data_IF_893824441583
#
_entry.id   IF_893824441583
#
_cell.length_a   1.000
_cell.length_b   1.000
_cell.length_c   1.000
_cell.angle_alpha   90.00
_cell.angle_beta   90.00
_cell.angle_gamma   90.00
#
_symmetry.space_group_name_H-M   'P 1'
#
loop_
_entity.id
_entity.type
_entity.pdbx_description
1 polymer ?
#
# COMPACT_ATOMS: atom_id res chain seq x y z
N UNK A 1 49.12 -0.86 -3.68
CA UNK A 1 48.51 -0.49 -2.61
C UNK A 1 46.46 0.11 -3.10
N UNK A 2 45.82 0.48 -2.27
CA UNK A 2 44.42 0.52 -2.91
C UNK A 2 44.42 1.63 -3.56
N UNK A 3 44.36 1.87 -4.81
CA UNK A 3 44.10 3.37 -5.08
C UNK A 3 43.83 4.27 -4.79
N UNK A 4 44.31 5.41 -4.71
CA UNK A 4 43.65 6.95 -3.17
C UNK A 4 42.62 7.28 -4.22
N UNK A 5 42.82 7.08 -5.55
CA UNK A 5 41.32 7.57 -6.50
C UNK A 5 40.36 6.47 -6.36
N UNK A 6 40.14 5.81 -6.54
CA UNK A 6 39.74 4.36 -6.51
C UNK A 6 38.42 5.04 -5.14
N UNK A 7 39.08 4.69 -3.72
CA UNK A 7 38.55 5.36 -2.70
C UNK A 7 37.63 6.73 -2.29
N UNK A 8 37.91 7.86 -3.32
CA UNK A 8 37.60 8.80 -3.56
C UNK A 8 36.35 8.99 -3.82
N UNK A 9 36.71 8.12 -5.36
CA UNK A 9 35.26 8.04 -6.46
C UNK A 9 34.49 7.31 -5.70
N UNK A 10 34.68 6.53 -4.63
CA UNK A 10 33.58 5.89 -4.21
C UNK A 10 32.75 6.57 -2.74
N UNK A 11 33.70 7.27 -2.53
CA UNK A 11 32.95 8.47 -1.24
C UNK A 11 32.33 9.24 -2.20
N UNK A 12 32.50 9.83 -2.99
CA UNK A 12 31.40 10.25 -4.03
C UNK A 12 30.59 9.67 -4.53
N UNK A 13 30.35 9.07 -4.72
CA UNK A 13 29.50 7.50 -5.08
C UNK A 13 28.71 7.74 -4.39
N UNK A 14 28.97 7.35 -3.12
CA UNK A 14 28.07 7.24 -1.76
C UNK A 14 27.82 8.12 -1.16
N UNK A 15 28.35 9.18 -1.17
CA UNK A 15 27.91 10.98 -1.12
C UNK A 15 26.69 11.13 -2.28
N UNK A 16 26.68 11.07 -3.08
CA UNK A 16 26.02 10.83 -4.29
C UNK A 16 24.15 9.89 -4.34
N UNK A 17 24.87 8.66 -3.73
CA UNK A 17 23.87 7.97 -3.11
C UNK A 17 22.90 8.15 -2.48
N UNK A 18 23.42 9.08 -1.20
CA UNK A 18 22.62 9.19 -0.19
C UNK A 18 21.85 10.50 0.08
N UNK A 19 22.17 11.26 -0.82
CA UNK A 19 21.84 13.00 -1.78
C UNK A 19 20.43 12.02 -2.21
N UNK A 20 20.65 11.64 -3.50
CA UNK A 20 19.61 10.85 -3.73
C UNK A 20 18.62 10.14 -2.89
N UNK A 21 18.59 9.06 -2.28
CA UNK A 21 18.17 8.46 -0.92
C UNK A 21 17.11 9.29 0.10
N UNK A 22 18.06 10.91 0.24
CA UNK A 22 17.39 11.50 1.05
C UNK A 22 16.18 12.63 -0.10
N UNK A 23 16.36 12.64 -0.67
CA UNK A 23 15.80 13.51 -1.52
C UNK A 23 14.16 12.59 -2.05
N UNK A 24 14.33 11.33 -2.34
CA UNK A 24 13.41 10.28 -2.67
C UNK A 24 12.62 10.10 -1.21
N UNK A 25 12.94 10.22 0.36
CA UNK A 25 12.71 10.02 1.13
C UNK A 25 11.09 11.41 1.24
N UNK A 26 11.77 12.84 1.37
CA UNK A 26 11.20 13.86 1.17
C UNK A 26 10.04 13.73 -0.23
N UNK A 27 10.17 13.02 -1.46
CA UNK A 27 9.17 12.76 -2.24
C UNK A 27 7.93 11.99 -1.80
N UNK A 28 8.61 10.91 -0.90
CA UNK A 28 7.73 10.00 -0.65
C UNK A 28 6.64 10.70 0.63
N UNK A 29 7.34 11.52 1.58
CA UNK A 29 6.81 11.86 2.87
C UNK A 29 5.80 13.02 1.97
N UNK A 30 6.01 13.98 1.07
CA UNK A 30 4.94 14.64 0.26
C UNK A 30 3.75 14.21 -0.21
N UNK A 31 3.99 12.96 -0.92
CA UNK A 31 3.30 12.51 -1.38
C UNK A 31 2.01 11.45 -0.34
N UNK A 32 2.37 10.74 0.85
CA UNK A 32 1.70 10.28 2.04
C UNK A 32 1.20 11.06 1.82
N UNK A 33 1.18 12.46 2.30
CA UNK A 33 0.10 13.73 2.68
C UNK A 33 -0.75 13.99 1.77
N UNK A 34 -0.58 13.74 0.28
CA UNK A 34 -1.33 13.81 -0.55
C UNK A 34 -2.57 12.73 -0.50
N UNK A 35 -1.80 11.42 -0.18
CA UNK A 35 -2.81 10.34 -0.14
C UNK A 35 -3.51 10.48 1.02
N UNK A 36 -3.53 10.97 2.79
CA UNK A 36 -3.97 11.43 3.39
C UNK A 36 -5.32 12.41 3.05
N UNK A 37 -4.32 13.79 2.43
CA UNK A 37 -5.44 14.88 2.00
C UNK A 37 -6.79 14.04 1.19
N UNK A 38 -6.57 13.29 0.07
CA UNK A 38 -7.14 12.22 -0.57
C UNK A 38 -7.99 11.59 0.25
N UNK A 39 -7.97 10.84 1.18
CA UNK A 39 -8.49 9.96 1.67
C UNK A 39 -9.65 10.82 3.20
N UNK A 40 -9.35 12.21 3.21
CA UNK A 40 -10.07 12.90 3.76
C UNK A 40 -10.96 13.58 3.15
N UNK A 41 -10.72 13.95 1.80
CA UNK A 41 -11.95 14.83 0.94
C UNK A 41 -12.58 13.55 0.48
N UNK A 42 -12.46 12.03 0.59
CA UNK A 42 -13.70 11.19 0.58
C UNK A 42 -14.68 10.81 1.33
N UNK A 43 -14.17 11.08 2.41
CA UNK A 43 -14.27 10.99 4.08
C UNK A 43 -16.18 11.11 4.51
N UNK A 44 -16.32 12.48 4.13
CA UNK A 44 -17.89 12.89 3.85
C UNK A 44 -18.76 11.98 3.19
N UNK A 45 -18.55 11.55 1.70
CA UNK A 45 -19.36 10.91 0.99
C UNK A 45 -19.39 9.21 1.61
N UNK A 46 -18.53 8.75 1.74
CA UNK A 46 -18.46 7.50 2.93
C UNK A 46 -19.25 7.60 3.90
N UNK A 47 -18.89 8.24 4.72
CA UNK A 47 -19.90 8.53 6.10
C UNK A 47 -21.24 8.52 5.88
N UNK A 48 -21.40 9.62 4.40
CA UNK A 48 -23.02 10.28 4.23
C UNK A 48 -23.69 8.52 3.66
N UNK A 49 -23.06 7.98 2.97
CA UNK A 49 -23.31 6.65 2.28
C UNK A 49 -23.84 5.59 3.46
N UNK A 50 -22.76 5.61 4.39
CA UNK A 50 -22.88 4.31 5.54
C UNK A 50 -24.02 4.79 6.09
N UNK A 51 -24.10 6.39 6.31
CA UNK A 51 -25.84 6.82 7.22
C UNK A 51 -26.97 6.55 6.27
N UNK A 52 -27.00 6.61 4.93
CA UNK A 52 -27.88 5.70 4.41
C UNK A 52 -28.54 4.35 4.20
N UNK A 53 -27.37 3.76 4.18
CA UNK A 53 -27.35 2.42 3.82
C UNK A 53 -28.05 1.56 5.57
N UNK A 54 -27.28 2.39 6.50
CA UNK A 54 -27.69 1.86 8.15
C UNK A 54 -29.68 2.46 8.22
N UNK A 55 -29.82 3.51 7.80
CA UNK A 55 -30.97 3.80 7.65
C UNK A 55 -32.27 2.84 6.90
N UNK A 56 -31.67 2.57 5.70
CA UNK A 56 -32.25 1.40 4.57
C UNK A 56 -32.44 0.09 5.58
N UNK A 57 -31.45 -0.20 6.04
CA UNK A 57 -31.07 -1.50 6.93
C UNK A 57 -32.37 -1.62 8.17
N UNK A 58 -32.54 -0.81 9.00
CA UNK A 58 -33.43 -0.33 10.23
C UNK A 58 -34.97 -0.49 9.64
N UNK A 59 -34.80 -0.18 8.27
CA UNK A 59 -36.38 -0.17 7.48
C UNK A 59 -36.87 -1.53 7.16
N UNK A 60 -35.74 -2.15 6.77
CA UNK A 60 -36.19 -3.31 5.86
C UNK A 60 -36.15 -4.54 6.54
N UNK A 61 -35.30 -4.56 7.77
CA UNK A 61 -34.93 -5.68 8.50
C UNK A 61 -34.58 -6.81 7.37
N UNK A 62 -33.02 -7.44 7.63
CA UNK A 62 -32.66 -8.04 6.51
C UNK A 62 -33.30 -9.37 5.92
N UNK A 63 -34.37 -9.67 6.43
CA UNK A 63 -34.90 -11.08 5.80
C UNK A 63 -35.63 -10.68 4.48
N UNK A 64 -35.86 -9.59 4.12
CA UNK A 64 -37.20 -8.96 2.75
C UNK A 64 -36.03 -8.52 1.86
N UNK A 65 -34.68 -8.06 1.94
CA UNK A 65 -33.91 -7.68 1.04
C UNK A 65 -32.94 -8.09 0.06
N UNK A 66 -33.36 -8.67 -0.93
CA UNK A 66 -32.84 -9.60 -1.37
C UNK A 66 -32.03 -9.66 -2.94
N UNK A 67 -30.72 -8.75 -2.80
CA UNK A 67 -29.58 -7.82 -3.26
C UNK A 67 -28.93 -9.35 -3.62
N UNK A 68 -28.92 -9.33 -4.56
CA UNK A 68 -27.60 -10.56 -5.08
C UNK A 68 -26.00 -10.17 -4.89
N UNK A 69 -25.81 -8.95 -4.63
CA UNK A 69 -24.37 -8.69 -3.73
C UNK A 69 -24.20 -9.24 -2.47
N UNK A 70 -25.46 -8.84 -1.84
CA UNK A 70 -25.32 -9.60 -0.23
C UNK A 70 -25.90 -11.16 -0.40
N UNK A 71 -25.83 -11.69 -1.13
CA UNK A 71 -26.63 -13.18 -1.10
C UNK A 71 -25.20 -14.62 -1.00
N UNK A 72 -25.64 -15.06 0.30
CA UNK A 72 -24.28 -16.15 0.65
C UNK A 72 -24.73 -17.57 -0.09
N UNK A 73 -24.21 -18.05 -0.89
CA UNK A 73 -24.68 -18.93 -1.75
C UNK A 73 -23.25 -20.18 -1.48
N UNK A 74 -23.17 -21.46 -1.63
CA UNK A 74 -22.21 -22.47 -1.79
C UNK A 74 -21.34 -21.91 -2.25
N UNK A 75 -19.60 -22.22 -1.44
CA UNK A 75 -18.72 -20.94 -2.45
C UNK A 75 -17.71 -21.99 -2.80
N UNK A 76 -17.92 -21.98 -4.57
CA UNK A 76 -17.05 -23.20 -5.22
C UNK A 76 -16.24 -22.43 -5.34
N UNK A 77 -15.67 -21.23 -6.15
CA UNK A 77 -14.81 -20.22 -6.65
C UNK A 77 -14.64 -18.49 -6.19
N UNK A 78 -13.32 -18.77 -5.92
CA UNK A 78 -12.80 -16.88 -5.25
C UNK A 78 -11.84 -16.77 -6.10
N UNK A 79 -12.18 -15.32 -6.42
CA UNK A 79 -11.16 -14.85 -6.47
C UNK A 79 -10.19 -13.76 -5.57
N UNK A 80 -9.11 -14.15 -5.27
CA UNK A 80 -8.60 -13.42 -5.20
C UNK A 80 -7.96 -12.01 -5.53
N UNK A 81 -7.83 -10.94 -4.93
CA UNK A 81 -7.17 -9.52 -5.41
C UNK A 81 -6.19 -9.32 -4.85
N UNK A 82 -4.80 -9.16 -5.41
CA UNK A 82 -3.89 -8.45 -4.81
C UNK A 82 -3.19 -7.73 -5.00
N UNK A 83 -3.21 -6.43 -4.09
CA UNK A 83 -2.95 -5.04 -4.20
C UNK A 83 -1.67 -4.61 -3.70
N UNK A 84 -0.07 -4.61 -5.00
CA UNK A 84 1.14 -4.14 -5.07
C UNK A 84 1.51 -2.79 -5.34
N UNK A 85 2.71 -2.39 -5.84
CA UNK A 85 2.82 -0.81 -5.93
C UNK A 85 3.18 -1.79 -7.57
N UNK A 86 3.61 -0.47 -8.14
CA UNK A 86 4.27 -0.63 -9.77
C UNK A 86 6.01 -0.20 -9.44
N UNK A 87 6.21 0.42 -8.51
CA UNK A 87 7.45 0.40 -7.89
C UNK A 87 8.32 -0.35 -7.23
N UNK A 88 9.58 -0.35 -7.20
CA UNK A 88 10.53 -0.97 -6.21
C UNK A 88 10.87 -0.18 -4.96
N UNK A 89 12.10 -0.37 -4.61
CA UNK A 89 12.71 0.23 -3.42
C UNK A 89 11.64 1.04 -2.31
N UNK A 90 10.76 0.30 -2.21
CA UNK A 90 9.71 -0.23 -1.06
C UNK A 90 9.67 -0.80 0.24
N UNK A 91 10.98 -1.35 0.79
CA UNK A 91 11.35 -2.04 1.41
C UNK A 91 10.79 -3.76 1.54
N UNK A 92 10.34 -4.12 2.44
CA UNK A 92 9.42 -5.48 2.07
C UNK A 92 8.21 -5.59 1.51
N UNK A 93 7.37 -3.98 1.28
CA UNK A 93 6.01 -3.90 1.20
C UNK A 93 5.34 -4.96 0.05
N UNK A 94 6.26 -5.32 -1.14
CA UNK A 94 5.99 -5.70 -2.52
C UNK A 94 5.79 -7.44 -2.32
N UNK A 95 7.28 -7.64 -1.29
CA UNK A 95 7.51 -8.84 -1.09
C UNK A 95 6.42 -9.92 0.37
N UNK A 96 5.65 -8.69 1.42
CA UNK A 96 4.76 -8.96 1.99
C UNK A 96 3.60 -9.47 1.65
N UNK A 97 3.32 -8.83 0.43
CA UNK A 97 1.46 -9.24 -0.19
C UNK A 97 1.84 -10.22 -0.90
N UNK A 98 2.73 -10.38 -1.87
CA UNK A 98 2.85 -11.69 -2.64
C UNK A 98 3.05 -13.05 -2.17
N UNK A 99 3.80 -12.83 -0.53
CA UNK A 99 3.75 -13.83 0.22
C UNK A 99 2.69 -13.98 1.20
N UNK A 100 1.34 -13.50 1.27
CA UNK A 100 0.39 -13.44 1.80
C UNK A 100 -0.39 -13.75 1.10
N UNK A 101 -0.25 -13.30 -0.32
CA UNK A 101 -1.22 -14.02 -1.49
C UNK A 101 -0.55 -15.73 -1.83
N UNK A 102 0.34 -16.02 -2.14
CA UNK A 102 0.50 -17.22 -2.25
C UNK A 102 0.24 -17.82 -0.54
N UNK A 103 0.24 -17.96 0.46
CA UNK A 103 -0.25 -18.43 1.55
C UNK A 103 -1.61 -18.70 1.23
N UNK A 104 -2.65 -17.45 1.04
CA UNK A 104 -3.78 -17.56 0.86
C UNK A 104 -4.56 -18.05 0.00
N UNK A 105 -3.65 -18.34 -1.21
CA UNK A 105 -3.91 -19.18 -2.58
C UNK A 105 -4.20 -20.39 -2.19
N UNK A 106 -2.56 -20.87 -1.47
CA UNK A 106 -2.57 -22.22 -1.03
C UNK A 106 -3.27 -22.81 -0.15
N UNK A 107 -4.06 -22.33 1.01
CA UNK A 107 -4.55 -22.79 1.67
C UNK A 107 -6.39 -22.48 1.02
N UNK A 108 -6.96 -21.77 0.45
CA UNK A 108 -8.09 -21.63 -0.15
C UNK A 108 -7.96 -23.24 -1.59
N UNK A 109 -6.51 -23.25 -2.07
CA UNK A 109 -6.57 -24.59 -3.07
C UNK A 109 -6.63 -25.96 -2.08
N UNK A 110 -5.85 -26.03 -1.15
CA UNK A 110 -5.75 -27.23 0.11
C UNK A 110 -7.31 -27.27 0.42
N UNK A 111 -8.39 -26.57 0.47
CA UNK A 111 -9.35 -26.69 0.88
C UNK A 111 -10.37 -27.09 0.00
N UNK A 112 -9.84 -27.59 -1.31
CA UNK A 112 -11.15 -27.63 -2.69
C UNK A 112 -11.18 -26.76 -3.63
N UNK A 113 -11.33 -25.01 -3.16
CA UNK A 113 -11.84 -24.22 -3.90
C UNK A 113 -11.09 -24.11 -4.92
N UNK A 114 -11.84 -23.55 -6.04
CA UNK A 114 -11.42 -22.84 -7.36
C UNK A 114 -10.53 -21.54 -7.24
N UNK A 115 -9.47 -21.28 -7.45
CA UNK A 115 -8.89 -19.93 -6.75
C UNK A 115 -8.38 -19.54 -8.31
N UNK A 116 -9.25 -17.76 -8.27
CA UNK A 116 -8.17 -17.08 -9.83
C UNK A 116 -7.84 -15.87 -8.95
N UNK A 117 -6.87 -15.25 -9.57
CA UNK A 117 -5.96 -14.23 -8.89
C UNK A 117 -6.64 -13.00 -10.07
N UNK A 118 -6.96 -11.66 -9.24
CA UNK A 118 -7.15 -10.57 -9.88
C UNK A 118 -5.64 -9.64 -9.30
N UNK A 119 -4.67 -9.03 -10.30
CA UNK A 119 -3.18 -8.75 -9.93
C UNK A 119 -3.83 -7.02 -10.13
N UNK A 120 -3.12 -6.25 -8.91
CA UNK A 120 -3.23 -4.82 -9.02
C UNK A 120 -2.01 -4.32 -9.00
N UNK A 121 -1.37 -4.15 -9.81
CA UNK A 121 0.34 -3.35 -9.53
C UNK A 121 0.89 -4.60 -10.39
N UNK A 122 2.40 -3.55 -11.28
CA UNK A 122 3.25 -4.67 -11.98
C UNK A 122 4.02 -5.09 -11.10
N UNK A 123 4.38 -5.49 -10.15
CA UNK A 123 4.68 -6.32 -8.79
C UNK A 123 4.32 -7.72 -8.87
N UNK A 124 3.23 -7.56 -8.55
CA UNK A 124 2.38 -8.83 -8.81
C UNK A 124 2.09 -9.20 -9.93
N UNK A 125 2.05 -8.56 -11.29
CA UNK A 125 1.67 -9.22 -12.17
C UNK A 125 2.73 -9.33 -12.82
N UNK A 126 4.31 -9.31 -12.51
CA UNK A 126 5.21 -9.88 -12.95
C UNK A 126 6.09 -11.10 -12.03
N UNK A 127 5.74 -11.18 -10.57
CA UNK A 127 5.70 -12.24 -10.39
C UNK A 127 4.95 -13.54 -10.38
N UNK A 128 3.59 -13.10 -10.75
CA UNK A 128 2.17 -14.33 -11.04
C UNK A 128 2.25 -14.96 -12.27
N UNK A 129 2.40 -14.19 -13.31
CA UNK A 129 2.75 -14.12 -14.54
C UNK A 129 3.37 -15.22 -14.68
N UNK A 130 4.89 -15.07 -14.10
CA UNK A 130 5.83 -16.19 -14.44
C UNK A 130 5.89 -17.97 -13.93
N UNK A 131 4.57 -17.83 -12.54
CA UNK A 131 4.77 -18.86 -12.46
C UNK A 131 3.41 -19.70 -12.59
N UNK A 132 2.52 -19.64 -13.79
CA UNK A 132 1.64 -20.07 -13.80
C UNK A 132 0.33 -20.30 -12.93
N UNK A 133 0.23 -19.49 -12.36
CA UNK A 133 -1.02 -18.72 -11.65
C UNK A 133 -2.41 -18.67 -12.61
N UNK A 134 -3.38 -19.32 -12.12
CA UNK A 134 -4.28 -18.99 -12.83
C UNK A 134 -4.99 -17.06 -12.83
N UNK A 135 -4.64 -16.37 -13.65
CA UNK A 135 -4.96 -15.38 -13.41
C UNK A 135 -6.30 -15.05 -14.16
N UNK A 136 -7.03 -14.03 -13.65
CA UNK A 136 -8.47 -13.44 -14.44
C UNK A 136 -8.49 -12.23 -15.03
N UNK A 137 -7.75 -11.13 -14.45
CA UNK A 137 -7.35 -9.77 -14.80
C UNK A 137 -6.36 -9.60 -14.07
N UNK A 138 -5.61 -8.44 -14.73
CA UNK A 138 -5.11 -7.44 -14.40
C UNK A 138 -5.09 -5.70 -14.50
N UNK A 139 -4.06 -5.44 -13.33
CA UNK A 139 -4.77 -4.00 -13.57
C UNK A 139 -3.17 -3.04 -13.25
N UNK A 140 -2.45 -1.78 -14.13
CA UNK A 140 -1.02 -1.46 -13.74
C UNK A 140 -1.47 0.16 -14.09
N UNK A 141 -0.29 0.88 -13.57
CA UNK A 141 -0.35 1.92 -14.06
C UNK A 141 -0.84 2.90 -13.99
N UNK A 142 -1.72 2.30 -12.27
CA UNK A 142 -2.90 2.98 -11.77
C UNK A 142 -1.82 4.48 -11.30
N UNK A 143 -2.29 5.38 -10.76
CA UNK A 143 -1.96 6.62 -10.29
C UNK A 143 -1.59 6.08 -9.20
N UNK A 144 -0.40 7.25 -8.45
CA UNK A 144 0.59 6.41 -7.17
C UNK A 144 -0.59 6.87 -6.25
N UNK A 145 -1.61 7.32 -5.67
CA UNK A 145 -2.74 7.67 -5.17
C UNK A 145 -4.08 7.64 -5.60
N UNK A 146 -4.60 6.11 -5.92
CA UNK A 146 -5.44 5.59 -6.65
C UNK A 146 -6.64 6.32 -6.74
N UNK A 147 -7.64 6.92 -7.92
CA UNK A 147 -8.37 7.58 -8.09
C UNK A 147 -10.33 6.84 -7.78
N UNK A 148 -11.13 7.69 -7.97
CA UNK A 148 -12.22 7.01 -8.17
C UNK A 148 -12.46 6.00 -9.24
N UNK A 149 -12.27 6.61 -10.66
CA UNK A 149 -12.54 6.13 -11.81
C UNK A 149 -11.54 4.77 -12.05
N UNK A 150 -10.25 4.62 -11.15
CA UNK A 150 -9.66 3.62 -11.63
C UNK A 150 -10.60 2.46 -10.04
N UNK A 151 -11.16 3.44 -9.56
CA UNK A 151 -11.42 2.10 -8.66
C UNK A 151 -12.90 2.01 -8.85
N UNK A 152 -13.77 2.37 -9.94
CA UNK A 152 -15.03 2.08 -10.78
C UNK A 152 -14.79 1.40 -11.26
N UNK A 153 -13.51 1.22 -12.38
CA UNK A 153 -13.25 0.28 -13.38
C UNK A 153 -12.62 -1.06 -12.71
N UNK A 154 -11.96 -1.35 -11.70
CA UNK A 154 -11.88 -2.63 -10.96
C UNK A 154 -12.92 -3.20 -10.44
N UNK A 155 -13.96 -2.33 -9.55
CA UNK A 155 -15.34 -3.08 -9.10
C UNK A 155 -16.06 -2.98 -9.95
N UNK A 156 -16.33 -2.48 -11.00
CA UNK A 156 -17.09 -2.71 -11.90
C UNK A 156 -16.85 -4.11 -12.85
N UNK A 157 -15.51 -4.56 -13.33
CA UNK A 157 -15.16 -6.00 -13.39
C UNK A 157 -15.23 -7.25 -12.41
N UNK A 158 -15.10 -6.94 -11.17
CA UNK A 158 -15.10 -7.82 -10.07
C UNK A 158 -16.85 -7.99 -9.73
N UNK A 159 -17.60 -6.62 -10.45
CA UNK A 159 -19.33 -6.86 -9.98
C UNK A 159 -19.81 -7.90 -11.21
N UNK A 160 -19.28 -7.18 -12.44
CA UNK A 160 -20.01 -8.56 -13.44
C UNK A 160 -19.56 -9.89 -13.44
N UNK A 161 -18.48 -9.86 -12.88
CA UNK A 161 -17.95 -11.49 -12.44
C UNK A 161 -18.53 -11.93 -11.38
N UNK A 162 -19.07 -11.62 -10.09
CA UNK A 162 -19.68 -11.83 -9.08
C UNK A 162 -21.29 -12.42 -9.50
N UNK A 163 -21.79 -10.91 -10.36
CA UNK A 163 -23.43 -10.90 -10.87
C UNK A 163 -23.31 -12.13 -12.08
N UNK A 164 -22.40 -12.81 -12.84
CA UNK A 164 -22.17 -13.61 -13.65
C UNK A 164 -21.79 -15.25 -12.83
N UNK A 165 -21.97 -15.26 -11.81
CA UNK A 165 -22.02 -16.43 -10.92
C UNK A 165 -20.62 -17.21 -11.75
N UNK A 166 -19.14 -16.64 -11.95
CA UNK A 166 -18.12 -16.80 -12.24
C UNK A 166 -17.38 -17.02 -10.78
N UNK A 167 -17.55 -16.00 -10.02
CA UNK A 167 -16.93 -15.73 -8.82
C UNK A 167 -17.64 -16.13 -7.87
N UNK A 168 -17.59 -16.80 -6.40
CA UNK A 168 -18.48 -17.04 -5.68
C UNK A 168 -18.38 -15.55 -3.84
N UNK A 169 -16.78 -16.03 -4.13
CA UNK A 169 -16.26 -15.00 -3.27
C UNK A 169 -15.03 -13.98 -3.99
N UNK A 170 -15.11 -12.96 -3.08
CA UNK A 170 -14.35 -11.80 -3.94
C UNK A 170 -13.32 -11.67 -2.39
N UNK A 171 -11.85 -11.70 -2.41
CA UNK A 171 -10.95 -11.72 -1.19
C UNK A 171 -10.30 -10.21 -1.60
N UNK A 172 -9.56 -9.49 -1.15
CA UNK A 172 -8.91 -7.99 -1.02
C UNK A 172 -7.68 -8.82 -0.73
N UNK A 173 -6.46 -8.55 -0.70
CA UNK A 173 -5.25 -8.80 0.55
C UNK A 173 -4.39 -7.35 -0.18
N UNK A 174 -4.38 -6.51 0.58
CA UNK A 174 -4.13 -5.31 1.01
C UNK A 174 -3.00 -4.74 1.67
N UNK A 175 -2.28 -3.89 1.65
CA UNK A 175 -1.81 -2.95 3.14
C UNK A 175 -2.11 -2.37 4.12
N UNK A 176 -3.35 -2.45 4.88
CA UNK A 176 -3.51 -1.69 5.64
C UNK A 176 -2.56 -0.42 6.54
N UNK A 177 -2.80 0.30 6.37
CA UNK A 177 -1.87 0.87 7.16
C UNK A 177 -1.80 1.61 8.14
N UNK A 178 -0.87 1.32 9.11
CA UNK A 178 -1.53 1.47 10.36
C UNK A 178 -0.56 2.76 11.16
N UNK A 179 0.67 2.95 10.94
CA UNK A 179 1.85 4.06 11.03
C UNK A 179 2.79 3.96 9.92
N UNK A 180 3.91 4.82 10.19
CA UNK A 180 4.84 4.92 9.16
C UNK A 180 5.57 3.81 9.19
N UNK A 181 6.06 2.90 10.59
CA UNK A 181 6.73 1.68 10.82
C UNK A 181 6.25 0.62 10.70
N UNK A 182 4.90 0.55 11.13
CA UNK A 182 3.97 -0.47 10.92
C UNK A 182 3.10 -0.61 9.47
N UNK A 183 2.92 -1.60 8.57
CA UNK A 183 2.29 -1.82 7.70
C UNK A 183 2.04 -3.27 7.76
N UNK A 184 0.73 -3.70 7.63
CA UNK A 184 0.55 -4.81 7.46
C UNK A 184 -0.12 -5.50 7.00
N UNK A 185 0.15 -6.75 5.82
CA UNK A 185 -0.91 -7.03 4.67
C UNK A 185 -1.98 -7.91 5.33
N UNK A 186 -3.13 -7.01 5.22
CA UNK A 186 -4.77 -8.22 5.95
C UNK A 186 -5.22 -8.79 4.54
N UNK A 187 -6.29 -9.46 4.67
CA UNK A 187 -7.21 -10.04 4.03
C UNK A 187 -8.52 -9.64 4.47
N UNK A 188 -9.47 -9.38 3.55
CA UNK A 188 -10.84 -8.54 3.32
C UNK A 188 -11.52 -9.70 2.59
N UNK A 189 -13.17 -10.02 3.21
CA UNK A 189 -13.80 -9.67 2.23
C UNK A 189 -14.16 -8.51 1.34
N UNK A 190 -14.56 -8.74 0.32
CA UNK A 190 -15.22 -7.79 -0.80
C UNK A 190 -16.69 -8.21 -1.29
N UNK A 191 -16.95 -9.21 -1.44
CA UNK A 191 -17.96 -9.60 -2.10
C UNK A 191 -17.82 -11.38 -1.70
N UNK A 192 -19.26 -11.59 -0.92
CA UNK A 192 -20.23 -11.29 -0.82
C UNK A 192 -20.46 -9.85 0.28
N UNK A 193 -20.82 -8.55 0.05
CA UNK A 193 -21.34 -8.03 0.92
C UNK A 193 -22.18 -8.23 2.42
N UNK A 194 -21.23 -8.25 3.19
CA UNK A 194 -21.59 -8.27 5.28
C UNK A 194 -22.85 -7.57 5.34
N UNK A 195 -24.26 -7.35 5.40
CA UNK A 195 -24.39 -6.29 5.98
C UNK A 195 -24.66 -5.63 7.12
N UNK A 196 -23.84 -6.42 8.04
CA UNK A 196 -23.39 -5.98 9.42
C UNK A 196 -22.09 -5.06 9.43
N UNK A 197 -21.10 -5.54 8.42
CA UNK A 197 -20.00 -4.77 8.09
C UNK A 197 -19.89 -3.33 7.81
N UNK A 198 -21.33 -2.74 6.94
CA UNK A 198 -21.73 -1.60 6.22
C UNK A 198 -21.58 -0.68 7.14
N UNK A 199 -21.45 -0.41 8.28
CA UNK A 199 -21.36 0.25 9.53
C UNK A 199 -20.19 -0.01 10.36
N UNK A 200 -19.48 -0.66 10.66
CA UNK A 200 -18.20 -0.45 11.08
C UNK A 200 -17.59 1.18 11.49
N UNK A 201 -17.61 1.85 12.50
CA UNK A 201 -17.58 3.14 12.97
C UNK A 201 -15.69 3.45 12.94
N UNK A 202 -15.53 2.32 13.41
CA UNK A 202 -13.90 2.73 13.33
C UNK A 202 -12.71 2.48 12.64
N UNK A 203 -13.31 4.04 11.57
CA UNK A 203 -12.33 4.33 10.64
C UNK A 203 -10.67 4.67 11.16
N UNK A 204 -9.85 4.26 11.34
CA UNK A 204 -8.69 4.89 11.78
C UNK A 204 -7.80 6.09 10.85
N UNK A 205 -8.08 7.51 11.08
CA UNK A 205 -7.34 8.42 10.36
C UNK A 205 -5.98 8.13 10.64
N UNK A 206 -4.76 8.53 9.88
CA UNK A 206 -3.31 8.35 9.68
C UNK A 206 -2.74 9.87 9.77
N UNK A 207 -2.43 10.81 11.07
CA UNK A 207 -2.05 11.93 10.97
C UNK A 207 -0.35 12.07 10.54
N UNK A 208 -0.38 12.54 9.41
CA UNK A 208 1.42 12.60 9.23
C UNK A 208 1.65 14.12 10.38
N UNK A 209 2.48 13.91 11.44
CA UNK A 209 2.52 14.77 12.00
C UNK A 209 4.35 14.65 12.03
N UNK A 210 4.57 15.87 12.82
CA UNK A 210 5.95 16.26 13.32
C UNK A 210 6.67 15.92 14.64
N UNK A 211 7.49 14.78 15.15
CA UNK A 211 7.89 14.56 16.80
C UNK A 211 9.03 14.86 16.85
N UNK A 212 9.99 15.49 17.77
CA UNK A 212 10.67 15.50 17.81
C UNK A 212 12.08 15.97 16.38
N UNK A 213 11.40 16.91 15.52
CA UNK A 213 12.14 16.89 14.02
C UNK A 213 11.54 15.63 13.24
N UNK A 214 11.11 14.25 13.28
CA UNK A 214 11.24 13.52 12.88
C UNK A 214 9.78 13.47 12.40
N UNK A 215 9.38 13.52 10.93
CA UNK A 215 7.93 13.04 10.51
C UNK A 215 7.38 11.30 11.09
N UNK A 216 6.60 11.41 12.01
CA UNK A 216 5.76 10.52 12.70
C UNK A 216 4.44 10.14 12.19
N UNK A 217 3.65 9.02 12.19
CA UNK A 217 2.18 9.46 12.35
C UNK A 217 1.92 8.64 13.42
N UNK A 218 0.77 9.49 14.05
CA UNK A 218 0.00 9.37 15.08
C UNK A 218 -1.10 8.89 14.48
N UNK A 219 -2.06 7.28 15.34
CA UNK A 219 -3.26 7.37 14.60
C UNK A 219 -4.13 7.93 15.64
N UNK A 220 -4.36 8.94 14.61
CA UNK A 220 -6.29 9.87 15.31
C UNK A 220 -6.78 8.99 15.31
N UNK A 221 -7.72 8.55 16.45
CA UNK A 221 -9.04 7.94 16.00
C UNK A 221 -9.61 8.77 15.36
N UNK A 222 -10.60 8.53 13.84
CA UNK A 222 -11.00 8.91 13.09
C UNK A 222 -12.01 9.55 13.74
N UNK A 223 -12.96 10.71 13.54
CA UNK A 223 -13.30 11.29 14.24
C UNK A 223 -15.10 10.15 14.28
N UNK A 224 -15.65 10.26 14.72
CA UNK A 224 -17.03 9.39 14.97
C UNK A 224 -17.25 10.01 13.46
N UNK A 225 -18.43 9.30 12.63
CA UNK A 225 -19.00 9.28 11.72
C UNK A 225 -20.28 10.97 11.82
N UNK A 226 -19.36 12.14 11.92
CA UNK A 226 -20.07 13.49 12.61
C UNK A 226 -21.50 13.62 11.53
N UNK A 227 -21.97 12.97 10.80
CA UNK A 227 -23.13 12.83 9.80
C UNK A 227 -24.39 12.72 10.66
N UNK A 228 -25.04 13.32 10.40
CA UNK A 228 -26.49 13.80 11.24
C UNK A 228 -27.19 11.90 10.96
N UNK A 229 -27.53 11.23 12.09
CA UNK A 229 -28.41 10.31 11.79
C UNK A 229 -29.79 10.03 10.63
N UNK A 230 -29.81 9.75 9.96
CA UNK A 230 -31.08 9.96 8.96
C UNK A 230 -32.35 10.17 9.65
N UNK A 231 -32.61 10.70 9.77
CA UNK A 231 -34.87 10.32 10.19
C UNK A 231 -35.30 9.17 9.59
N UNK A 232 -35.74 9.11 10.81
CA UNK A 232 -36.50 7.62 10.71
C UNK A 232 -37.90 7.88 8.98
N UNK A 233 -38.39 9.15 9.24
CA UNK A 233 -39.72 9.83 8.86
C UNK A 233 -39.56 10.11 7.35
N UNK A 234 -38.19 10.26 7.12
CA UNK A 234 -37.86 10.39 5.51
C UNK A 234 -38.43 9.48 4.03
N UNK A 235 -39.27 10.63 3.49
CA UNK A 235 -40.16 9.06 2.31
C UNK A 235 -38.91 9.02 1.21
N UNK A 236 -39.12 7.88 0.56
CA UNK A 236 -38.13 7.41 -0.04
C UNK A 236 -39.06 7.44 -1.26
N UNK A 237 -38.66 8.07 -2.58
CA UNK A 237 -39.10 8.17 -3.81
C UNK A 237 -39.05 6.28 -4.71
N UNK A 238 -38.50 5.89 -4.70
CA UNK A 238 -37.79 4.71 -5.05
C UNK A 238 -38.58 3.71 -3.58
N UNK A 239 -38.34 2.18 -3.88
CA UNK A 239 -38.52 1.65 -2.94
C UNK A 239 -37.32 1.06 -2.31
N UNK A 240 -37.22 0.79 -0.99
CA UNK A 240 -35.86 0.29 -0.28
C UNK A 240 -34.99 -0.63 -0.78
N UNK A 241 -35.44 -1.56 -1.69
CA UNK A 241 -34.68 -2.35 -2.43
C UNK A 241 -34.49 -2.19 -3.60
N UNK A 242 -34.95 -1.05 -4.30
CA UNK A 242 -34.15 -0.25 -5.49
C UNK A 242 -33.17 0.67 -4.92
N UNK A 243 -33.18 0.94 -4.05
CA UNK A 243 -32.39 1.77 -3.14
C UNK A 243 -31.01 1.50 -2.82
N UNK A 244 -31.04 0.15 -2.32
CA UNK A 244 -29.96 -0.72 -1.83
C UNK A 244 -29.49 -1.10 -2.95
N UNK A 245 -30.24 -2.06 -4.15
CA UNK A 245 -29.12 -2.28 -5.21
C UNK A 245 -29.03 -1.04 -6.05
N UNK A 246 -28.68 -0.23 -5.57
CA UNK A 246 -28.32 1.11 -6.23
C UNK A 246 -27.35 1.78 -5.83
N UNK A 247 -27.06 1.51 -4.16
CA UNK A 247 -26.35 1.90 -3.54
C UNK A 247 -25.09 1.19 -3.10
N UNK A 248 -25.16 -0.42 -3.37
CA UNK A 248 -24.68 -1.14 -2.98
C UNK A 248 -22.86 -0.95 -3.64
N UNK A 249 -23.18 -1.07 -5.19
CA UNK A 249 -22.05 -1.08 -6.11
C UNK A 249 -21.05 0.25 -5.73
N UNK A 250 -21.94 1.84 -5.26
CA UNK A 250 -21.42 2.81 -4.58
C UNK A 250 -20.31 2.43 -3.43
N UNK A 251 -20.88 1.33 -2.97
CA UNK A 251 -20.12 0.95 -1.02
C UNK A 251 -18.51 0.07 -1.90
N UNK A 252 -19.25 -1.22 -2.33
CA UNK A 252 -18.09 -1.90 -2.67
C UNK A 252 -17.26 -0.94 -3.66
N UNK A 253 -17.51 -0.11 -4.43
CA UNK A 253 -16.30 1.18 -5.03
C UNK A 253 -15.89 2.16 -4.50
N UNK A 254 -16.42 2.65 -3.16
CA UNK A 254 -15.79 3.52 -2.31
C UNK A 254 -15.05 2.37 -1.09
N UNK A 255 -15.18 1.22 -0.79
CA UNK A 255 -14.84 0.74 0.31
C UNK A 255 -13.29 0.00 -0.57
N UNK A 256 -12.95 -0.40 -2.07
CA UNK A 256 -12.24 -0.78 -2.89
C UNK A 256 -11.43 0.21 -3.20
N UNK A 257 -11.56 2.05 -3.20
CA UNK A 257 -11.15 2.69 -3.16
C UNK A 257 -10.29 3.27 -2.07
N UNK A 258 -10.80 2.71 -0.65
CA UNK A 258 -10.63 3.14 0.44
C UNK A 258 -9.06 2.11 0.38
N UNK A 259 -9.84 0.97 0.28
CA UNK A 259 -8.29 0.18 0.39
C UNK A 259 -7.48 0.15 -0.76
N UNK A 260 -7.53 1.02 -2.01
CA UNK A 260 -6.13 0.97 -2.60
C UNK A 260 -5.79 2.25 -2.08
N UNK A 261 -5.99 3.48 -1.74
CA UNK A 261 -5.57 4.30 -0.69
C UNK A 261 -4.70 4.12 0.43
N UNK A 262 -5.21 3.45 0.97
CA UNK A 262 -4.15 2.64 2.32
C UNK A 262 -3.52 1.85 2.00
N UNK A 263 -3.47 0.95 0.96
CA UNK A 263 -1.89 0.31 -0.03
C UNK A 263 -1.30 1.41 -0.08
N UNK A 264 -1.92 1.92 -1.13
CA UNK A 264 -0.89 3.63 -1.38
C UNK A 264 -0.05 4.29 -0.03
N UNK A 265 -0.54 4.36 0.45
CA UNK A 265 0.06 5.09 1.73
C UNK A 265 1.02 3.93 2.39
N UNK A 266 0.64 2.94 2.53
CA UNK A 266 1.09 2.03 2.81
C UNK A 266 2.90 1.77 2.30
N UNK A 267 1.99 1.80 0.71
CA UNK A 267 3.99 1.76 -0.18
C UNK A 267 4.72 2.93 0.03
N UNK A 268 4.42 4.07 0.17
CA UNK A 268 4.58 5.31 0.48
C UNK A 268 5.22 5.23 1.38
N UNK A 269 5.05 4.53 2.79
CA UNK A 269 5.37 5.19 4.23
C UNK A 269 6.60 4.20 4.05
N UNK A 270 6.41 2.62 3.40
CA UNK A 270 7.89 1.67 3.50
C UNK A 270 8.61 2.56 2.63
N UNK A 271 8.93 2.55 1.66
CA UNK A 271 9.70 3.33 0.96
C UNK A 271 10.17 4.90 1.50
N UNK A 272 9.69 5.64 2.46
CA UNK A 272 10.14 6.28 3.15
C UNK A 272 10.69 5.94 3.81
N UNK A 273 10.22 5.10 5.16
CA UNK A 273 11.53 4.19 5.72
C UNK A 273 12.60 3.49 5.05
N UNK A 274 12.72 2.85 4.06
CA UNK A 274 13.86 2.23 3.30
C UNK A 274 14.49 3.15 2.68
N UNK A 275 14.17 4.33 2.67
CA UNK A 275 15.04 5.46 2.13
C UNK A 275 15.68 6.31 2.85
N UNK A 276 14.76 6.34 4.28
CA UNK A 276 15.66 6.85 5.57
C UNK A 276 17.06 5.87 5.61
N UNK A 277 16.93 4.52 6.28
CA UNK A 277 17.61 3.45 6.35
C UNK A 277 18.95 3.68 5.40
N UNK A 278 18.72 3.65 3.96
CA UNK A 278 19.41 3.53 3.26
C UNK A 278 20.47 5.17 3.14
N UNK A 279 19.81 6.33 3.47
CA UNK A 279 20.43 7.34 3.86
C UNK A 279 21.22 7.47 4.77
N UNK A 280 20.79 6.78 5.88
CA UNK A 280 21.84 6.79 7.55
C UNK A 280 23.02 5.59 7.02
N UNK A 281 22.10 4.72 6.38
CA UNK A 281 23.82 3.60 6.28
C UNK A 281 24.46 4.15 5.18
N UNK A 282 24.23 4.64 4.03
CA UNK A 282 24.84 5.56 3.15
C UNK A 282 25.70 6.65 3.54
N UNK A 283 25.20 7.50 4.88
CA UNK A 283 26.41 8.25 5.96
C UNK A 283 26.97 7.63 6.98
N UNK A 284 26.89 6.25 7.28
CA UNK A 284 28.37 5.54 8.03
C UNK A 284 28.94 5.00 7.28
N UNK A 285 28.56 4.72 5.92
CA UNK A 285 29.67 3.54 4.87
C UNK A 285 30.25 5.31 4.29
N UNK A 286 30.11 6.41 4.12
CA UNK A 286 30.73 7.33 3.72
C UNK A 286 32.20 8.06 5.08
N UNK A 287 31.34 8.09 5.90
CA UNK A 287 32.47 8.31 7.53
C UNK A 287 33.62 6.99 7.17
N UNK A 288 32.45 6.11 7.06
CA UNK A 288 34.14 5.04 7.22
C UNK A 288 34.75 4.94 6.00
N UNK A 289 34.53 5.10 4.99
CA UNK A 289 35.38 5.09 3.52
C UNK A 289 36.58 6.13 3.66
N UNK A 290 35.62 7.35 4.24
CA UNK A 290 36.50 9.03 4.44
C UNK A 290 38.11 8.40 5.52
N UNK A 291 37.85 7.68 6.74
CA UNK A 291 38.65 7.49 7.62
C UNK A 291 39.80 6.10 6.85
N UNK A 292 39.60 5.11 6.05
CA UNK A 292 40.45 4.57 5.59
C UNK A 292 41.15 5.65 4.45
N UNK A 293 40.10 6.02 3.20
CA UNK A 293 41.13 7.33 2.57
C UNK A 293 42.26 7.50 3.11
N UNK A 294 41.91 8.39 4.00
CA UNK A 294 42.92 9.31 5.08
C UNK A 294 44.17 8.53 5.50
N UNK A 295 43.88 7.13 5.92
CA UNK A 295 44.66 6.46 6.64
C UNK A 295 45.67 5.88 5.95
N UNK A 296 44.91 5.45 4.16
CA UNK A 296 45.65 5.29 3.22
C UNK A 296 46.27 6.05 2.56
N UNK A 297 45.98 7.56 2.53
CA UNK A 297 46.71 8.77 2.00
C UNK A 297 47.63 8.85 3.05
N UNK A 298 47.91 8.39 4.40
CA UNK A 298 48.88 8.83 5.41
C UNK A 298 50.02 8.08 5.00
N UNK A 299 49.59 6.49 4.86
CA UNK A 299 51.03 5.66 4.61
C UNK A 299 51.18 6.17 3.05
N UNK A 300 50.55 6.27 1.89
CA UNK A 300 51.25 6.98 0.91
C UNK A 300 51.99 7.79 0.57
N UNK A 301 52.10 9.12 1.84
CA UNK A 301 52.41 9.97 1.59
C UNK A 301 54.31 9.69 2.95
N UNK A 302 53.84 9.05 3.69
CA UNK A 302 55.02 8.20 4.57
C UNK A 302 55.88 7.59 3.52
N UNK A 303 55.35 6.69 2.76
CA UNK A 303 55.59 5.84 2.05
C UNK A 303 56.87 6.30 1.13
N UNK A 304 56.12 7.76 0.51
CA UNK A 304 57.08 8.39 -0.59
C UNK A 304 57.88 9.29 0.36
N UNK A 305 57.58 9.86 1.71
CA UNK A 305 58.97 10.66 2.42
C UNK A 305 59.93 9.12 2.28
N UNK A 306 59.53 8.15 2.77
CA UNK A 306 60.69 7.34 2.88
C UNK A 306 61.33 6.88 1.70
N UNK A 307 60.93 6.93 0.46
CA UNK A 307 61.54 6.52 -0.89
C UNK A 307 62.47 7.78 -1.15
N UNK A 308 62.15 9.16 -0.85
CA UNK A 308 63.19 10.24 -1.72
C UNK A 308 64.16 10.16 -0.24
N UNK A 309 63.87 10.10 1.07
CA UNK A 309 65.11 10.08 2.39
C UNK A 309 66.04 8.89 1.93
N UNK A 310 65.39 7.62 1.09
CA UNK A 310 66.20 6.54 0.73
C UNK A 310 67.21 6.71 0.10
N UNK A 311 66.56 7.36 -1.12
CA UNK A 311 67.14 7.92 -2.47
C UNK A 311 68.54 8.99 -2.17
N UNK A 312 67.91 9.72 -1.22
CA UNK A 312 69.12 10.72 -1.06
C UNK A 312 70.03 10.37 -0.20
N UNK A 313 70.17 8.93 0.41
CA UNK A 313 70.87 8.43 1.12
C UNK A 313 71.56 7.77 0.18
N UNK A 314 71.19 7.60 -0.22
CA UNK A 314 72.36 5.84 -1.47
C UNK A 314 73.29 7.16 -2.42
N UNK A 315 73.05 8.49 -2.50
CA UNK A 315 73.80 9.16 -3.65
C UNK A 315 74.94 10.27 -2.99
N UNK A 316 74.88 10.18 -1.40
CA UNK A 316 75.38 10.75 -0.44
C UNK A 316 76.33 9.87 0.32
#
# INVERSE_FOLDING_TARGET
MANLKEIRDRIKSVKNTRKITEAMRLVAAAKVRRAQEQVLRSRPFADRLARILENLQSRMGFEDAASPLMQQRNVETITLVAVTGDRGLCGGYNANIIKRTEQRFAELKGKGFDVKLLLIGTKAIGYFTRRDYPIQATFSGLEQVPTADEANTISTDLLAEFLAESTDRVELIFTKFINLVSCKPVVQTLLPLDPQDIADPEDEIFRLTTKDGLLTVEPGAGPANTEPKIPSDIVFEQTPEQLLNALLPLYLQNQLLRSLQESAASELASRMTAMNNASDNAKELAKTLTLDYNKARQAAITQEILEVAGGAAAVG
#
